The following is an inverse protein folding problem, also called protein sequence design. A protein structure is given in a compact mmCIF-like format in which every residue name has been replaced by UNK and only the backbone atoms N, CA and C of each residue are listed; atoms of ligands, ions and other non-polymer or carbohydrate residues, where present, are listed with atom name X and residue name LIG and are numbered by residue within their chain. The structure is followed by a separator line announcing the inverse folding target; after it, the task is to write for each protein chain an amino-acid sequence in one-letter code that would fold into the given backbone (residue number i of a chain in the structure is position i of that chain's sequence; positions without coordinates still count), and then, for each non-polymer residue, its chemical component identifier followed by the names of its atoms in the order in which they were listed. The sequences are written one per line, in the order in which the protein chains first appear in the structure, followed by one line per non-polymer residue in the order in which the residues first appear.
data_IF_404482491307
#
_entry.id   IF_404482491307
#
_cell.length_a   1.000
_cell.length_b   1.000
_cell.length_c   1.000
_cell.angle_alpha   90.00
_cell.angle_beta   90.00
_cell.angle_gamma   90.00
#
_symmetry.space_group_name_H-M   'P 1'
#
loop_
_entity.id
_entity.type
_entity.pdbx_description
1 polymer ?
#
# COMPACT_ATOMS: atom_id res chain seq x y z
N UNK A 1 -20.30 12.91 3.80
CA UNK A 1 -19.11 13.31 3.73
C UNK A 1 -18.28 12.21 5.00
N UNK A 2 -17.06 12.13 4.83
CA UNK A 2 -16.71 11.40 5.47
C UNK A 2 -15.19 11.93 6.30
N UNK A 3 -14.83 11.66 7.63
CA UNK A 3 -13.51 12.02 7.89
C UNK A 3 -13.35 10.78 9.10
N UNK A 4 -12.46 9.76 8.49
CA UNK A 4 -11.41 8.71 8.95
C UNK A 4 -10.32 8.80 9.73
N UNK A 5 -10.43 8.70 10.60
CA UNK A 5 -9.46 9.10 12.19
C UNK A 5 -8.73 7.87 12.26
N UNK A 6 -7.78 7.00 11.71
CA UNK A 6 -7.00 5.54 11.81
C UNK A 6 -5.85 5.65 11.84
N UNK A 7 -5.10 4.42 11.88
CA UNK A 7 -3.68 3.87 12.21
C UNK A 7 -2.82 4.55 10.48
N UNK A 8 -3.50 4.16 10.01
CA UNK A 8 -3.23 4.23 8.46
C UNK A 8 -3.12 5.84 7.94
N UNK A 9 -3.34 6.78 8.84
CA UNK A 9 -3.97 8.81 8.98
C UNK A 9 -4.74 8.94 9.11
N UNK A 10 -5.00 10.40 8.42
CA UNK A 10 -6.43 11.06 8.44
C UNK A 10 -6.79 10.98 7.42
N UNK A 11 -7.98 9.97 7.20
CA UNK A 11 -8.15 10.57 5.80
C UNK A 11 -9.82 11.11 5.93
N UNK A 12 -10.15 12.08 4.82
CA UNK A 12 -11.53 12.41 4.50
C UNK A 12 -11.85 12.89 2.80
N UNK A 13 -12.87 13.19 2.85
CA UNK A 13 -13.67 14.30 1.50
C UNK A 13 -13.04 15.17 2.09
N UNK A 14 -12.87 15.90 0.75
CA UNK A 14 -12.64 17.73 0.65
C UNK A 14 -14.03 18.31 0.52
N UNK A 15 -14.02 19.25 1.28
CA UNK A 15 -15.20 20.03 1.26
C UNK A 15 -16.23 19.87 1.64
N UNK A 16 -17.92 20.46 2.19
CA UNK A 16 -18.92 20.64 3.15
C UNK A 16 -18.23 20.89 4.46
N UNK A 17 -19.40 21.67 5.30
CA UNK A 17 -19.40 21.29 6.81
C UNK A 17 -17.87 20.54 7.58
N UNK A 18 -17.27 21.48 8.34
CA UNK A 18 -16.10 21.11 9.35
C UNK A 18 -16.52 20.27 9.79
N UNK A 19 -15.43 19.57 10.19
CA UNK A 19 -15.49 17.88 11.14
C UNK A 19 -16.59 16.68 10.38
N UNK A 20 -17.21 16.94 8.92
CA UNK A 20 -18.18 16.18 7.85
C UNK A 20 -16.63 15.59 7.26
N UNK A 21 -15.72 16.17 7.05
CA UNK A 21 -14.80 15.53 5.95
C UNK A 21 -13.39 15.66 6.37
N UNK A 22 -12.16 16.11 5.26
CA UNK A 22 -11.00 16.58 5.92
C UNK A 22 -10.94 17.67 5.11
N UNK A 23 -11.31 18.55 6.56
CA UNK A 23 -11.62 20.42 6.19
C UNK A 23 -10.10 21.10 6.62
N UNK A 24 -10.03 22.26 6.29
CA UNK A 24 -8.94 23.10 6.53
C UNK A 24 -8.84 23.08 7.87
N UNK A 25 -9.63 23.39 8.98
CA UNK A 25 -9.46 23.37 10.42
C UNK A 25 -9.02 21.57 10.72
N UNK A 26 -9.30 20.69 10.16
CA UNK A 26 -9.35 19.19 10.54
C UNK A 26 -7.29 19.38 10.09
N UNK A 27 -6.87 20.03 9.03
CA UNK A 27 -5.70 19.69 8.49
C UNK A 27 -4.90 21.01 9.78
N UNK A 28 -5.12 22.07 10.16
CA UNK A 28 -4.35 22.30 11.34
C UNK A 28 -4.32 21.39 12.30
N UNK A 29 -5.58 21.13 12.96
CA UNK A 29 -5.61 20.20 13.90
C UNK A 29 -4.89 19.19 14.10
N UNK A 30 -4.98 18.31 13.04
CA UNK A 30 -4.20 16.84 13.12
C UNK A 30 -2.62 16.99 12.83
N UNK A 31 -2.21 18.01 11.81
CA UNK A 31 -0.88 18.51 11.74
C UNK A 31 -0.35 18.84 13.11
N UNK A 32 -0.92 20.21 14.01
CA UNK A 32 -0.18 20.17 14.99
C UNK A 32 0.20 19.51 16.24
N UNK A 33 -0.95 18.51 16.50
CA UNK A 33 -0.89 16.89 17.46
C UNK A 33 0.08 16.27 16.48
N UNK A 34 0.29 15.93 15.86
CA UNK A 34 1.15 15.40 14.75
C UNK A 34 2.79 15.80 15.24
N UNK A 35 3.01 16.84 15.26
CA UNK A 35 4.14 18.05 15.32
C UNK A 35 4.35 17.56 16.86
N UNK A 36 3.60 18.01 18.08
CA UNK A 36 3.89 18.15 19.13
C UNK A 36 3.89 16.13 19.69
N UNK A 37 3.59 15.19 18.97
CA UNK A 37 3.63 14.25 19.21
C UNK A 37 5.20 13.49 18.87
N UNK A 38 5.70 14.02 17.62
CA UNK A 38 7.10 14.09 17.08
C UNK A 38 7.98 14.32 18.11
N UNK A 39 8.38 15.71 18.38
CA UNK A 39 8.41 16.43 19.19
C UNK A 39 8.95 15.92 20.75
N UNK A 40 7.75 14.84 21.14
CA UNK A 40 8.17 14.10 22.18
C UNK A 40 8.86 12.97 22.20
N UNK A 41 8.22 12.12 21.04
CA UNK A 41 9.07 10.30 20.42
C UNK A 41 10.20 10.70 19.71
N UNK A 42 10.41 11.89 19.04
CA UNK A 42 11.88 11.49 17.95
C UNK A 42 12.83 11.62 19.05
N UNK A 43 13.96 10.65 18.98
CA UNK A 43 15.48 10.67 18.95
C UNK A 43 16.89 11.46 18.84
N UNK A 44 16.03 12.34 17.71
CA UNK A 44 16.83 13.18 16.64
C UNK A 44 16.95 14.36 17.32
N UNK A 45 18.23 14.81 16.91
CA UNK A 45 18.74 16.77 17.24
C UNK A 45 18.18 17.17 15.91
N UNK A 46 17.70 16.73 14.74
CA UNK A 46 16.97 17.73 14.18
C UNK A 46 15.50 17.99 14.15
N UNK A 47 14.91 19.21 13.80
CA UNK A 47 13.61 20.26 13.72
C UNK A 47 13.09 20.06 12.56
N UNK A 48 13.18 18.95 11.36
CA UNK A 48 13.28 18.55 10.47
C UNK A 48 12.13 17.83 10.69
N UNK A 49 10.83 18.11 9.43
CA UNK A 49 9.62 17.22 8.78
C UNK A 49 10.05 17.44 7.13
N UNK A 50 9.70 15.93 6.81
CA UNK A 50 9.38 15.91 5.33
C UNK A 50 8.43 15.91 5.00
N UNK A 51 7.57 16.85 3.58
CA UNK A 51 6.50 16.58 3.08
C UNK A 51 6.53 16.05 1.93
N UNK A 52 6.11 15.37 1.26
CA UNK A 52 5.48 14.67 -0.06
C UNK A 52 4.25 14.57 -0.31
N UNK A 53 3.78 14.52 -1.69
CA UNK A 53 2.53 14.50 -1.61
C UNK A 53 2.06 14.43 -3.52
N UNK A 54 0.87 13.30 -3.48
CA UNK A 54 0.56 12.48 -4.46
C UNK A 54 -0.05 13.91 -5.65
N UNK A 55 -0.35 13.58 -6.66
CA UNK A 55 -1.13 14.62 -7.63
C UNK A 55 -2.08 15.17 -7.57
N UNK A 56 -3.31 15.01 -6.37
CA UNK A 56 -4.43 15.08 -6.03
C UNK A 56 -4.84 16.61 -6.43
N UNK A 57 -6.27 16.73 -6.73
CA UNK A 57 -6.11 18.54 -6.96
C UNK A 57 -6.31 18.70 -5.78
N UNK A 58 -7.10 18.88 -4.67
CA UNK A 58 -6.63 19.26 -3.59
C UNK A 58 -5.44 19.25 -2.43
N UNK A 59 -4.09 18.75 -3.54
CA UNK A 59 -3.08 18.43 -3.14
C UNK A 59 -2.62 20.01 -2.50
N UNK A 60 -2.10 21.01 -3.47
CA UNK A 60 -1.30 22.02 -3.19
C UNK A 60 -1.99 23.18 -1.35
N UNK A 61 -3.29 23.17 -1.83
CA UNK A 61 -4.29 23.48 -0.60
C UNK A 61 -3.85 22.92 0.61
N UNK A 62 -3.58 21.66 0.77
CA UNK A 62 -3.91 20.72 1.98
C UNK A 62 -2.06 21.01 2.72
N UNK A 63 -0.83 20.63 1.09
CA UNK A 63 0.37 21.25 1.66
C UNK A 63 0.40 22.75 2.30
N UNK A 64 0.14 23.61 1.91
CA UNK A 64 0.09 24.96 2.22
C UNK A 64 -0.52 25.22 3.65
N UNK A 65 -1.71 24.33 4.19
CA UNK A 65 -1.87 24.45 5.42
C UNK A 65 -0.95 23.30 6.41
N UNK A 66 -0.75 22.45 5.69
CA UNK A 66 0.28 21.24 5.96
C UNK A 66 1.73 22.39 7.27
N UNK A 67 2.18 22.36 5.59
CA UNK A 67 3.19 23.53 5.87
C UNK A 67 3.42 24.57 6.68
N UNK A 68 2.78 25.67 6.55
CA UNK A 68 2.15 26.68 7.68
C UNK A 68 2.37 26.29 9.12
N UNK A 69 1.06 25.28 9.32
CA UNK A 69 1.27 24.59 10.33
C UNK A 69 2.55 24.01 11.17
N UNK A 70 3.21 23.04 10.51
CA UNK A 70 4.58 23.00 10.94
C UNK A 70 5.58 23.90 11.03
N UNK A 71 5.31 25.30 10.05
CA UNK A 71 6.46 26.14 10.68
C UNK A 71 5.75 26.98 11.90
N UNK A 72 4.52 27.09 12.00
CA UNK A 72 3.76 27.69 13.43
C UNK A 72 4.05 26.95 14.36
N UNK A 73 4.62 25.61 14.38
CA UNK A 73 4.44 24.60 15.07
C UNK A 73 6.66 24.90 15.55
N UNK A 74 7.08 25.60 14.76
CA UNK A 74 8.30 26.08 14.86
C UNK A 74 9.10 24.04 14.48
N UNK A 75 9.03 23.90 13.44
CA UNK A 75 9.39 22.64 12.36
C UNK A 75 9.85 23.22 11.08
N UNK A 76 11.01 23.02 10.82
CA UNK A 76 11.64 23.22 9.20
C UNK A 76 11.23 21.96 8.37
N UNK A 77 10.55 22.40 7.63
CA UNK A 77 9.66 21.48 6.66
C UNK A 77 11.00 21.26 4.88
N UNK A 78 11.25 20.28 4.60
CA UNK A 78 11.78 19.83 3.60
C UNK A 78 10.38 19.62 2.63
N UNK A 79 10.15 20.20 1.80
CA UNK A 79 8.97 19.84 0.72
C UNK A 79 9.75 19.32 -0.07
N UNK A 80 8.93 18.37 -0.85
CA UNK A 80 9.62 17.13 -1.79
C UNK A 80 8.41 17.09 -3.01
N UNK A 81 7.57 18.27 -2.92
CA UNK A 81 6.76 18.29 -3.83
C UNK A 81 5.94 17.00 -4.44
N UNK A 82 5.89 16.73 -5.23
CA UNK A 82 5.34 15.63 -6.50
C UNK A 82 6.11 14.23 -6.11
N UNK A 83 5.77 13.35 -4.95
CA UNK A 83 6.74 12.63 -4.58
C UNK A 83 5.66 11.03 -4.12
N UNK A 84 6.34 9.96 -4.25
CA UNK A 84 5.72 8.68 -4.68
C UNK A 84 6.01 8.68 -2.53
N UNK A 85 4.72 7.52 -2.37
CA UNK A 85 4.87 7.10 -0.84
C UNK A 85 6.04 7.12 -0.69
N UNK A 86 6.65 5.88 -1.09
CA UNK A 86 8.18 5.56 -0.19
C UNK A 86 9.28 6.52 -0.83
N UNK A 87 9.29 7.25 -1.83
CA UNK A 87 10.26 8.54 -1.85
C UNK A 87 10.14 9.09 -0.68
N UNK A 88 8.81 9.38 -0.46
CA UNK A 88 8.75 10.30 1.20
C UNK A 88 8.99 9.95 2.28
N UNK A 89 9.09 8.52 2.67
CA UNK A 89 8.90 7.52 3.59
C UNK A 89 10.95 7.88 3.44
N UNK A 90 11.46 6.90 2.12
CA UNK A 90 13.14 7.40 2.00
C UNK A 90 14.05 8.61 2.55
N UNK A 91 13.13 9.40 1.87
CA UNK A 91 13.55 10.85 1.90
C UNK A 91 13.38 11.62 3.57
N UNK A 92 12.58 11.01 4.71
CA UNK A 92 12.73 11.14 6.02
C UNK A 92 14.08 11.10 6.57
N UNK A 93 14.53 9.21 6.15
CA UNK A 93 15.42 8.60 6.50
C UNK A 93 16.73 9.59 5.99
N UNK A 94 17.07 10.31 4.75
CA UNK A 94 18.11 10.42 3.89
C UNK A 94 18.35 12.06 4.69
N UNK A 95 17.34 12.55 5.09
CA UNK A 95 17.13 14.26 6.24
C UNK A 95 17.44 13.93 6.74
N UNK A 96 17.31 12.33 7.74
CA UNK A 96 17.57 12.34 9.14
C UNK A 96 16.66 13.20 10.13
N UNK A 97 15.32 12.99 9.15
CA UNK A 97 14.48 14.34 9.81
C UNK A 97 13.99 13.81 10.96
N UNK A 98 13.14 13.82 11.81
CA UNK A 98 12.43 13.79 12.98
C UNK A 98 10.97 12.22 12.75
N UNK A 99 10.51 13.20 11.07
CA UNK A 99 9.75 12.50 10.50
C UNK A 99 9.04 13.12 9.70
N UNK A 100 7.83 12.71 8.95
CA UNK A 100 7.52 13.13 7.82
C UNK A 100 5.86 12.77 7.71
N UNK A 101 5.31 14.06 6.68
CA UNK A 101 3.97 13.71 5.99
C UNK A 101 3.62 13.39 4.40
N UNK A 102 2.92 12.27 4.25
CA UNK A 102 2.61 12.03 2.81
C UNK A 102 1.19 12.59 2.72
N UNK A 103 0.48 13.30 1.71
CA UNK A 103 -0.42 13.99 1.24
C UNK A 103 -1.03 13.10 0.16
N UNK A 104 -2.05 11.94 0.47
CA UNK A 104 -2.63 10.69 -0.43
C UNK A 104 -3.26 10.01 0.24
N UNK A 105 -4.71 9.84 -0.23
CA UNK A 105 -5.69 8.30 -0.21
C UNK A 105 -5.33 7.92 -0.58
N UNK A 106 -4.49 7.19 -1.16
CA UNK A 106 -4.05 6.44 -2.26
C UNK A 106 -4.55 6.11 -3.18
N UNK A 107 -5.49 4.85 -3.44
CA UNK A 107 -6.47 4.39 -4.23
C UNK A 107 -8.04 5.04 -3.82
N UNK A 108 -8.37 5.98 -3.17
CA UNK A 108 -9.41 6.55 -2.77
C UNK A 108 -9.51 7.56 -3.96
N UNK A 109 -10.89 7.39 -4.19
CA UNK A 109 -11.57 8.87 -5.50
C UNK A 109 -11.15 10.00 -5.34
N UNK A 110 -10.70 10.52 -6.57
CA UNK A 110 -10.27 12.39 -6.43
C UNK A 110 -10.47 13.27 -5.12
N UNK A 111 -12.02 13.33 -4.99
CA UNK A 111 -12.50 13.83 -3.73
C UNK A 111 -12.02 13.68 -2.64
N UNK A 112 -11.27 12.31 -2.15
CA UNK A 112 -10.39 12.06 -0.61
C UNK A 112 -9.27 12.59 -1.01
N UNK A 113 -8.70 13.25 0.16
CA UNK A 113 -7.13 13.18 0.88
C UNK A 113 -6.89 12.56 1.89
N UNK A 114 -5.44 13.18 2.33
CA UNK A 114 -5.21 12.13 3.87
C UNK A 114 -3.70 12.63 4.43
N UNK A 115 -3.87 12.99 5.16
CA UNK A 115 -2.08 13.09 5.95
C UNK A 115 -2.20 11.92 6.54
N UNK A 116 -1.09 10.98 6.03
CA UNK A 116 -0.26 9.49 6.05
C UNK A 116 1.35 10.23 7.13
N UNK A 117 0.95 10.11 8.30
CA UNK A 117 2.28 10.00 9.12
C UNK A 117 3.21 9.18 9.38
N UNK A 118 4.43 9.47 8.98
CA UNK A 118 5.74 8.54 9.54
C UNK A 118 6.43 9.45 10.58
N UNK A 119 7.35 8.30 11.18
CA UNK A 119 8.41 8.63 12.11
C UNK A 119 9.61 8.82 12.02
N UNK A 120 10.25 9.21 12.37
CA UNK A 120 11.65 9.27 12.35
C UNK A 120 12.49 8.05 11.57
N UNK A 121 12.02 6.94 11.37
CA UNK A 121 12.47 6.07 10.40
C UNK A 121 12.16 5.77 9.39
N UNK A 122 11.41 6.65 8.81
CA UNK A 122 10.23 7.00 7.13
C UNK A 122 9.45 5.98 7.54
N UNK A 123 8.71 5.32 8.70
CA UNK A 123 7.72 4.08 8.67
C UNK A 123 6.30 4.67 8.81
N UNK A 124 5.08 3.70 8.54
CA UNK A 124 3.71 4.56 9.22
C UNK A 124 3.99 4.60 10.85
N UNK A 125 3.36 5.70 11.39
CA UNK A 125 2.90 5.30 12.95
C UNK A 125 2.17 4.32 13.26
N UNK A 126 2.57 3.07 14.31
CA UNK A 126 1.60 1.89 14.66
C UNK A 126 0.63 2.53 15.41
N UNK A 127 -0.27 1.66 15.98
CA UNK A 127 -1.52 1.81 16.77
C UNK A 127 -1.44 2.33 18.27
N UNK A 128 -0.43 2.58 18.77
CA UNK A 128 0.09 3.40 19.84
C UNK A 128 0.39 4.45 19.79
N UNK A 129 1.02 4.59 18.78
CA UNK A 129 1.54 6.07 18.28
C UNK A 129 0.10 6.75 17.62
N UNK A 130 -0.28 6.24 16.89
CA UNK A 130 -1.48 6.93 15.99
C UNK A 130 -2.92 7.62 17.11
N UNK A 131 -2.87 6.36 17.95
CA UNK A 131 -3.94 6.68 19.30
C UNK A 131 -3.25 8.39 20.43
N UNK A 132 -1.76 8.05 20.45
CA UNK A 132 -1.43 9.29 21.48
C UNK A 132 -1.60 10.38 20.33
N UNK A 133 -1.14 10.90 18.60
CA UNK A 133 -1.61 11.95 18.14
C UNK A 133 -3.09 12.40 18.07
N UNK A 134 -4.39 11.43 18.38
CA UNK A 134 -5.58 11.45 18.21
C UNK A 134 -5.95 11.57 19.63
N UNK A 135 -4.96 11.30 20.75
CA UNK A 135 -5.61 12.10 21.73
C UNK A 135 -5.29 13.39 22.06
N UNK A 136 -3.87 14.24 21.80
CA UNK A 136 -3.69 14.97 21.41
C UNK A 136 -4.51 15.80 20.70
N UNK A 137 -5.36 15.78 19.74
CA UNK A 137 -5.67 16.62 18.93
C UNK A 137 -7.11 16.37 19.32
N UNK A 138 -7.90 15.77 20.18
CA UNK A 138 -8.81 15.65 20.46
C UNK A 138 -8.92 16.58 22.41
N UNK A 139 -7.73 16.81 22.72
CA UNK A 139 -7.14 17.54 23.62
C UNK A 139 -6.96 18.97 23.14
N UNK A 140 -6.46 19.28 21.90
CA UNK A 140 -6.16 20.48 21.52
C UNK A 140 -4.65 20.78 22.05
N UNK A 141 -4.26 19.86 22.87
CA UNK A 141 -2.92 20.39 23.42
C UNK A 141 -1.41 20.30 23.25
N UNK A 142 -1.59 21.31 21.97
CA UNK A 142 -0.76 21.52 21.15
C UNK A 142 -0.18 23.06 21.82
N UNK A 143 0.98 23.78 21.39
CA UNK A 143 1.10 25.30 21.40
C UNK A 143 2.37 25.69 20.35
N UNK A 144 1.74 26.46 19.78
CA UNK A 144 2.47 27.57 18.54
C UNK A 144 3.69 28.24 18.86
N UNK A 145 4.95 27.78 18.28
CA UNK A 145 6.21 28.83 18.74
C UNK A 145 5.70 30.20 18.71
N UNK A 146 6.78 30.69 19.67
CA UNK A 146 7.13 32.52 19.41
C UNK A 146 7.39 33.11 17.53
N UNK A 147 7.12 33.85 17.61
CA UNK A 147 7.84 34.71 16.18
C UNK A 147 9.24 33.90 16.11
N UNK A 148 10.70 34.30 17.05
CA UNK A 148 11.67 33.82 16.54
C UNK A 148 11.97 32.92 16.61
N UNK A 149 10.97 31.88 16.63
CA UNK A 149 11.16 30.16 16.55
C UNK A 149 10.61 29.50 15.66
N UNK A 150 9.44 30.07 14.75
CA UNK A 150 9.31 29.77 13.33
C UNK A 150 9.90 28.89 12.65
N UNK A 151 9.40 28.08 12.47
CA UNK A 151 10.12 26.78 10.94
C UNK A 151 10.14 27.94 9.53
N UNK A 152 10.97 27.24 8.83
CA UNK A 152 10.46 27.41 7.21
C UNK A 152 10.90 26.40 6.57
N UNK A 153 10.55 26.63 5.10
CA UNK A 153 10.30 25.60 4.00
C UNK A 153 11.54 25.48 3.25
N UNK A 154 12.15 25.09 2.94
CA UNK A 154 13.33 23.78 1.63
C UNK A 154 12.46 23.48 0.89
N UNK A 155 12.34 23.70 -0.56
CA UNK A 155 12.37 22.77 -1.50
C UNK A 155 13.56 21.98 -2.24
N UNK A 156 12.98 20.83 -2.36
CA UNK A 156 14.09 19.71 -2.90
C UNK A 156 13.10 18.70 -3.70
N UNK A 157 13.44 18.54 -4.99
CA UNK A 157 12.42 17.87 -6.16
C UNK A 157 13.71 16.57 -6.30
N UNK A 158 14.64 16.76 -5.82
CA UNK A 158 15.99 15.85 -6.65
C UNK A 158 15.63 14.20 -5.69
N UNK A 159 14.70 14.01 -4.72
CA UNK A 159 14.78 12.83 -3.91
C UNK A 159 13.76 11.20 -4.98
N UNK A 160 13.10 12.28 -6.10
CA UNK A 160 12.52 11.02 -6.65
C UNK A 160 13.75 10.51 -7.75
N UNK A 161 14.79 11.21 -8.15
CA UNK A 161 15.75 10.69 -8.87
C UNK A 161 17.04 9.77 -8.06
N UNK A 162 16.70 10.00 -6.66
CA UNK A 162 17.97 9.87 -5.37
C UNK A 162 17.11 8.37 -4.93
N UNK A 163 15.54 8.26 -5.48
CA UNK A 163 15.07 7.02 -5.37
C UNK A 163 15.23 6.05 -6.09
N UNK A 164 14.94 6.22 -7.51
CA UNK A 164 15.35 5.40 -8.46
C UNK A 164 16.96 4.95 -8.71
N UNK A 165 18.01 5.84 -8.16
CA UNK A 165 19.16 5.37 -8.02
C UNK A 165 19.38 4.49 -6.79
N UNK A 166 18.96 4.54 -5.74
CA UNK A 166 18.94 3.28 -5.18
C UNK A 166 18.16 2.04 -5.12
N UNK A 167 17.26 2.18 -6.12
CA UNK A 167 16.46 1.08 -6.53
C UNK A 167 17.33 0.26 -7.89
N UNK A 168 18.33 1.09 -8.29
CA UNK A 168 18.93 0.91 -9.57
C UNK A 168 20.25 0.21 -8.93
N UNK A 169 20.94 0.64 -7.61
CA UNK A 169 21.90 -0.09 -6.59
C UNK A 169 21.57 -1.29 -6.18
N UNK A 170 20.32 -1.61 -5.85
CA UNK A 170 19.90 -3.00 -5.18
C UNK A 170 20.49 -4.35 -6.14
N UNK A 171 21.25 -4.86 -5.24
CA UNK A 171 21.86 -6.51 -5.22
C UNK A 171 21.47 -7.32 -6.41
N UNK A 172 19.51 -7.36 -6.42
CA UNK A 172 19.29 -7.53 -6.98
C UNK A 172 18.41 -7.70 -8.51
N UNK A 173 18.82 -6.58 -8.80
CA UNK A 173 18.52 -5.53 -9.64
C UNK A 173 19.12 -5.45 -10.97
N UNK A 174 19.26 -6.17 -12.01
CA UNK A 174 19.75 -6.80 -13.05
C UNK A 174 19.35 -6.59 -14.31
N UNK A 175 20.01 -4.55 -13.94
CA UNK A 175 19.90 -3.85 -15.49
C UNK A 175 20.50 -4.11 -16.21
N UNK A 176 22.01 -4.82 -16.57
CA UNK A 176 22.31 -5.21 -18.11
C UNK A 176 21.34 -6.67 -18.57
N UNK A 177 20.96 -7.25 -17.40
CA UNK A 177 19.60 -8.66 -17.87
C UNK A 177 18.58 -8.05 -18.55
N UNK A 178 18.30 -6.66 -17.85
CA UNK A 178 16.80 -6.06 -18.51
C UNK A 178 17.07 -5.60 -19.48
N UNK A 179 18.19 -4.60 -19.76
CA UNK A 179 18.83 -4.14 -21.25
C UNK A 179 18.62 -5.11 -22.18
N UNK A 180 19.15 -5.98 -21.84
CA UNK A 180 19.38 -6.90 -23.15
C UNK A 180 18.44 -7.77 -23.57
N UNK A 181 17.70 -8.14 -22.57
CA UNK A 181 16.08 -8.31 -22.56
C UNK A 181 15.51 -7.59 -23.60
N UNK A 182 15.43 -6.61 -23.81
CA UNK A 182 14.90 -5.11 -24.88
C UNK A 182 13.68 -5.64 -25.03
N UNK A 183 12.85 -5.24 -23.60
CA UNK A 183 11.42 -5.21 -23.13
C UNK A 183 11.06 -3.70 -23.82
N UNK A 184 9.78 -4.05 -24.23
CA UNK A 184 8.85 -2.70 -24.65
C UNK A 184 7.58 -3.12 -23.28
N UNK A 185 7.43 -2.17 -22.40
CA UNK A 185 6.92 -1.96 -21.46
C UNK A 185 5.68 -0.75 -21.63
N UNK A 186 4.62 -1.07 -21.44
CA UNK A 186 3.68 -0.55 -20.84
C UNK A 186 2.98 -0.15 -19.56
N UNK A 187 2.91 1.10 -19.17
CA UNK A 187 2.69 1.56 -17.91
C UNK A 187 1.69 2.68 -17.97
N UNK A 188 0.68 2.45 -16.96
CA UNK A 188 -0.48 3.28 -16.58
C UNK A 188 -0.56 4.19 -14.84
N UNK A 189 -0.32 5.61 -15.02
CA UNK A 189 -0.10 5.88 -14.04
C UNK A 189 -1.78 6.59 -13.30
N UNK A 190 -1.91 6.63 -13.88
CA UNK A 190 -3.49 7.30 -13.45
C UNK A 190 -3.64 8.52 -13.24
N UNK A 191 -2.64 9.61 -14.16
CA UNK A 191 -2.60 10.73 -14.11
C UNK A 191 -1.99 11.37 -12.73
N UNK A 192 -1.39 10.56 -11.78
CA UNK A 192 -0.24 10.76 -10.56
C UNK A 192 0.72 10.87 -10.97
N UNK A 193 1.64 10.82 -9.82
CA UNK A 193 2.98 11.10 -9.55
C UNK A 193 3.89 9.84 -10.09
N UNK A 194 2.66 8.77 -10.66
CA UNK A 194 3.94 7.77 -11.85
C UNK A 194 4.18 7.96 -12.51
N UNK A 195 3.52 8.79 -13.02
CA UNK A 195 3.71 9.51 -14.84
C UNK A 195 4.86 9.69 -14.57
N UNK A 196 5.59 10.86 -13.92
CA UNK A 196 6.74 11.53 -13.35
C UNK A 196 8.13 10.10 -13.14
N UNK A 197 7.53 9.62 -12.20
CA UNK A 197 8.41 8.43 -11.81
C UNK A 197 9.14 7.15 -12.40
N UNK A 198 7.70 6.59 -13.13
CA UNK A 198 7.59 5.23 -13.67
C UNK A 198 8.02 5.25 -14.91
N UNK A 199 8.50 6.58 -15.92
CA UNK A 199 9.09 6.18 -16.78
C UNK A 199 10.66 6.61 -17.13
N UNK A 200 10.63 7.60 -16.33
CA UNK A 200 12.26 7.55 -15.11
C UNK A 200 12.88 6.16 -15.56
N UNK A 201 12.55 5.56 -14.00
CA UNK A 201 12.88 4.37 -13.92
C UNK A 201 13.02 3.33 -14.78
N UNK A 202 11.90 2.84 -15.72
CA UNK A 202 12.21 2.04 -16.70
C UNK A 202 13.27 2.44 -17.68
N UNK A 203 12.99 3.86 -18.04
CA UNK A 203 14.43 4.46 -18.96
C UNK A 203 15.87 3.94 -18.19
N UNK A 204 16.07 4.03 -17.21
CA UNK A 204 17.39 4.42 -16.37
C UNK A 204 17.58 2.47 -15.94
N UNK A 205 16.53 1.64 -16.10
CA UNK A 205 16.82 0.19 -16.37
C UNK A 205 17.11 -0.49 -17.75
N UNK A 206 16.82 0.64 -18.51
CA UNK A 206 17.56 0.33 -19.76
C UNK A 206 16.28 -0.09 -20.77
N UNK A 207 15.35 -0.06 -20.27
CA UNK A 207 13.97 -0.64 -21.30
C UNK A 207 13.91 0.65 -22.03
N UNK A 208 14.29 0.42 -23.54
CA UNK A 208 13.96 1.46 -24.91
C UNK A 208 12.65 1.87 -25.02
N UNK A 209 11.82 0.77 -25.42
CA UNK A 209 10.20 1.38 -25.60
C UNK A 209 9.63 1.11 -24.22
N UNK A 210 9.08 2.17 -24.02
CA UNK A 210 8.22 2.79 -23.07
C UNK A 210 6.51 2.80 -23.39
N UNK A 211 5.59 3.13 -23.13
CA UNK A 211 4.53 3.29 -24.23
C UNK A 211 3.59 3.68 -22.74
N UNK A 212 3.29 5.02 -23.12
CA UNK A 212 2.70 6.06 -21.22
C UNK A 212 1.09 5.93 -21.59
N UNK A 213 0.22 5.79 -20.62
CA UNK A 213 -0.91 5.56 -20.69
C UNK A 213 -1.28 6.40 -19.52
N UNK A 214 -2.11 7.29 -19.30
CA UNK A 214 -2.64 8.55 -18.21
C UNK A 214 -1.15 8.80 -16.67
N UNK A 215 -0.03 9.68 -17.67
CA UNK A 215 1.22 9.45 -17.29
C UNK A 215 1.31 11.27 -17.16
N UNK A 216 0.18 12.12 -17.47
CA UNK A 216 -0.27 13.68 -16.93
C UNK A 216 -0.33 13.71 -15.52
N UNK A 217 0.35 14.45 -14.83
CA UNK A 217 0.39 14.18 -13.01
C UNK A 217 -0.75 15.72 -12.81
N UNK A 218 -1.93 15.41 -13.57
CA UNK A 218 -2.96 16.93 -13.05
C UNK A 218 -3.66 16.33 -12.11
N UNK A 219 -3.65 14.94 -11.54
CA UNK A 219 -4.72 14.70 -10.50
C UNK A 219 -6.40 14.80 -10.55
N UNK A 220 -6.21 14.59 -12.10
CA UNK A 220 -7.52 13.87 -12.72
C UNK A 220 -7.44 12.93 -13.19
N UNK A 221 -7.76 11.66 -12.15
CA UNK A 221 -7.46 10.31 -12.51
C UNK A 221 -8.27 9.92 -13.56
N UNK A 222 -7.72 9.36 -14.75
CA UNK A 222 -8.49 8.68 -16.29
C UNK A 222 -9.44 7.52 -15.30
N UNK A 223 -9.36 6.86 -14.50
CA UNK A 223 -10.15 5.81 -14.34
C UNK A 223 -10.13 5.66 -12.78
N UNK A 224 -10.90 4.70 -11.80
CA UNK A 224 -10.92 4.72 -10.39
C UNK A 224 -9.46 4.46 -10.33
N UNK A 225 -9.10 4.99 -8.70
CA UNK A 225 -7.73 4.94 -8.81
C UNK A 225 -7.15 3.29 -7.71
N UNK A 226 -7.90 2.36 -8.11
CA UNK A 226 -7.68 1.18 -7.25
C UNK A 226 -6.89 0.53 -8.53
N UNK A 227 -5.88 -0.59 -8.75
CA UNK A 227 -5.43 -1.16 -9.52
C UNK A 227 -5.70 -2.44 -9.81
N UNK A 228 -7.31 -2.72 -9.86
CA UNK A 228 -7.64 -3.55 -9.84
C UNK A 228 -8.25 -4.26 -11.14
N UNK A 229 -8.70 -5.40 -11.59
CA UNK A 229 -9.06 -6.14 -13.07
C UNK A 229 -10.22 -5.01 -13.60
N UNK A 230 -11.02 -4.42 -13.25
CA UNK A 230 -12.36 -4.26 -13.30
C UNK A 230 -11.89 -2.34 -13.74
N UNK A 231 -11.19 -1.79 -13.41
CA UNK A 231 -10.67 -0.34 -13.73
C UNK A 231 -9.48 -0.44 -14.72
N UNK A 232 -8.85 -1.58 -14.75
CA UNK A 232 -7.88 -1.69 -15.98
C UNK A 232 -7.75 -1.92 -17.35
N UNK A 233 -8.95 -1.90 -18.08
CA UNK A 233 -9.80 -1.48 -19.75
C UNK A 233 -8.75 -1.48 -20.28
N UNK A 234 -8.16 0.14 -20.21
CA UNK A 234 -7.39 0.46 -21.05
C UNK A 234 -6.38 -0.37 -21.46
N UNK A 235 -5.40 -0.48 -20.51
CA UNK A 235 -4.06 -1.18 -20.65
C UNK A 235 -4.00 -2.55 -20.93
N UNK A 236 -5.60 -3.23 -20.53
CA UNK A 236 -5.61 -4.69 -20.81
C UNK A 236 -5.98 -4.90 -22.51
N UNK A 237 -6.77 -3.66 -22.63
CA UNK A 237 -6.78 -3.75 -24.29
C UNK A 237 -5.34 -3.16 -25.13
N UNK A 238 -4.91 -2.79 -24.57
CA UNK A 238 -3.76 -1.99 -25.52
C UNK A 238 -3.07 -3.50 -25.39
N UNK A 239 -2.80 -3.59 -24.78
CA UNK A 239 -1.55 -5.43 -24.38
C UNK A 239 -2.12 -6.31 -25.74
N UNK A 240 -3.22 -6.49 -25.45
CA UNK A 240 -3.88 -7.51 -26.35
C UNK A 240 -3.76 -7.42 -27.99
N UNK A 241 -3.57 -6.17 -27.93
CA UNK A 241 -2.74 -5.95 -29.24
C UNK A 241 -1.64 -6.47 -29.82
N UNK A 242 -1.01 -6.84 -29.12
CA UNK A 242 0.85 -7.74 -28.90
C UNK A 242 1.71 -6.39 -28.67
N UNK A 243 1.14 -5.46 -28.71
CA UNK A 243 2.93 -3.72 -28.83
C UNK A 243 3.48 -3.97 -27.47
N UNK A 244 3.25 -4.86 -26.65
CA UNK A 244 4.07 -4.27 -25.28
C UNK A 244 4.52 -6.37 -24.57
N UNK A 245 5.76 -6.01 -23.98
CA UNK A 245 5.89 -7.67 -23.49
C UNK A 245 5.38 -7.53 -21.99
N UNK A 246 4.53 -6.78 -21.34
CA UNK A 246 3.99 -6.08 -20.31
C UNK A 246 3.60 -4.95 -19.92
N UNK A 247 2.22 -5.11 -19.32
CA UNK A 247 1.95 -3.55 -18.51
C UNK A 247 2.20 -3.55 -17.59
N UNK A 248 2.38 -2.31 -16.52
CA UNK A 248 2.25 -2.56 -15.20
C UNK A 248 1.70 -1.20 -14.92
N UNK A 249 0.37 -0.87 -14.01
CA UNK A 249 -0.18 -0.35 -13.46
C UNK A 249 -0.24 0.01 -11.67
N UNK A 250 0.18 1.38 -11.42
CA UNK A 250 0.30 2.18 -10.02
C UNK A 250 -0.80 2.59 -9.86
N UNK A 251 -1.06 2.29 -8.53
CA UNK A 251 -2.25 3.42 -7.97
C UNK A 251 -1.39 5.27 -7.74
N UNK A 252 -2.34 6.01 -7.12
CA UNK A 252 -1.90 7.22 -7.06
C UNK A 252 -0.55 7.98 -6.55
N UNK A 253 -0.13 7.35 -5.51
CA UNK A 253 1.04 7.22 -4.44
C UNK A 253 2.09 6.09 -4.84
N UNK A 254 1.82 4.91 -5.82
CA UNK A 254 3.01 4.27 -6.43
C UNK A 254 3.38 3.48 -5.05
N UNK A 255 3.06 2.82 -3.71
CA UNK A 255 2.90 2.09 -2.95
C UNK A 255 2.11 0.94 -4.03
N UNK A 256 1.65 0.54 -4.37
CA UNK A 256 1.04 -0.66 -5.61
C UNK A 256 1.11 -0.94 -6.69
N UNK A 257 1.10 -2.05 -7.14
CA UNK A 257 1.91 -2.28 -8.39
C UNK A 257 0.85 -3.54 -8.88
N UNK A 258 0.30 -3.38 -10.07
CA UNK A 258 -0.71 -4.41 -10.51
C UNK A 258 0.51 -4.73 -12.21
N UNK A 259 0.45 -6.09 -12.75
CA UNK A 259 0.72 -6.66 -13.31
C UNK A 259 -0.47 -6.52 -14.48
N UNK A 260 0.04 -6.13 -16.05
CA UNK A 260 -0.90 -6.79 -17.20
C UNK A 260 -0.01 -7.43 -18.19
N UNK A 261 -0.08 -8.97 -18.64
CA UNK A 261 0.00 -9.94 -18.96
C UNK A 261 0.44 -9.48 -20.61
N UNK A 262 1.46 -9.99 -21.26
CA UNK A 262 1.45 -9.41 -23.26
C UNK A 262 -0.01 -9.99 -23.95
N UNK A 263 -0.89 -10.39 -22.82
CA UNK A 263 -1.87 -11.45 -23.97
C UNK A 263 -3.05 -10.15 -23.54
N UNK A 264 -2.89 -9.10 -22.36
CA UNK A 264 -4.12 -8.18 -21.82
C UNK A 264 -4.72 -9.05 -20.61
N UNK A 265 -4.31 -9.85 -20.26
CA UNK A 265 -4.69 -10.71 -19.36
C UNK A 265 -4.35 -10.25 -17.59
N UNK A 266 -4.79 -9.78 -16.90
CA UNK A 266 -4.45 -9.93 -15.39
C UNK A 266 -3.29 -10.93 -14.78
N UNK A 267 -2.24 -10.00 -14.64
CA UNK A 267 -0.98 -11.58 -13.89
C UNK A 267 -1.82 -11.53 -11.84
N UNK A 268 -2.94 -10.90 -11.47
CA UNK A 268 -3.98 -10.03 -10.44
C UNK A 268 -2.61 -10.15 -9.65
N UNK A 269 -2.97 -8.86 -8.97
CA UNK A 269 -2.28 -8.13 -7.77
C UNK A 269 -1.50 -8.53 -6.99
N UNK A 270 -2.65 -9.98 -6.43
CA UNK A 270 -2.12 -10.73 -5.03
C UNK A 270 -0.46 -11.70 -6.02
N UNK A 271 -0.12 -11.28 -7.31
CA UNK A 271 0.64 -12.64 -7.46
C UNK A 271 2.40 -11.79 -7.89
N UNK A 272 1.82 -10.21 -7.61
CA UNK A 272 3.15 -9.74 -8.11
C UNK A 272 4.17 -9.91 -6.96
N UNK A 273 3.72 -9.89 -5.70
CA UNK A 273 4.79 -10.24 -4.41
C UNK A 273 4.78 -11.61 -4.45
N UNK A 274 4.13 -12.60 -5.08
CA UNK A 274 4.32 -14.48 -5.35
C UNK A 274 5.79 -14.13 -5.95
N UNK A 275 5.40 -13.68 -6.95
CA UNK A 275 6.97 -13.57 -8.44
C UNK A 275 7.95 -12.86 -7.66
N UNK A 276 7.89 -11.98 -7.44
CA UNK A 276 8.90 -10.81 -6.56
C UNK A 276 9.61 -11.75 -5.45
N UNK A 277 8.77 -12.38 -4.79
CA UNK A 277 9.19 -13.11 -3.39
C UNK A 277 9.80 -14.47 -4.05
N UNK A 278 9.24 -15.11 -4.81
CA UNK A 278 10.15 -16.11 -5.61
C UNK A 278 11.67 -15.96 -6.24
N UNK A 279 11.50 -14.71 -6.81
CA UNK A 279 13.19 -13.96 -7.48
C UNK A 279 14.06 -14.13 -6.23
N UNK A 280 13.46 -13.33 -5.18
CA UNK A 280 14.46 -13.42 -4.05
C UNK A 280 14.74 -14.35 -3.75
N UNK A 281 13.73 -15.22 -2.85
CA UNK A 281 14.08 -16.45 -2.38
C UNK A 281 15.21 -17.24 -2.87
N UNK A 282 15.11 -17.15 -4.05
CA UNK A 282 16.13 -18.44 -5.28
C UNK A 282 17.52 -17.76 -5.23
N UNK A 283 17.53 -16.30 -4.43
CA UNK A 283 18.96 -15.75 -4.75
C UNK A 283 19.41 -15.66 -3.25
N UNK A 284 18.20 -15.13 -2.24
CA UNK A 284 18.50 -14.91 -0.94
C UNK A 284 17.53 -15.95 0.29
N UNK A 285 17.50 -17.18 0.56
CA UNK A 285 16.79 -17.76 1.20
C UNK A 285 16.74 -17.02 2.18
N UNK A 286 15.32 -16.98 2.93
CA UNK A 286 14.83 -16.57 4.24
C UNK A 286 13.14 -16.42 4.51
N UNK A 287 12.79 -15.79 5.57
CA UNK A 287 11.93 -16.12 6.00
C UNK A 287 11.09 -15.07 5.14
N UNK A 288 9.11 -14.87 4.86
CA UNK A 288 8.24 -14.24 3.97
C UNK A 288 7.33 -13.74 4.86
N UNK A 289 6.47 -13.01 4.39
CA UNK A 289 5.47 -11.98 5.42
C UNK A 289 4.58 -11.42 4.42
N UNK A 290 3.03 -12.00 4.76
CA UNK A 290 2.18 -11.61 3.96
C UNK A 290 0.88 -11.12 5.20
N UNK A 291 0.14 -10.36 4.73
CA UNK A 291 -1.18 -9.95 5.44
C UNK A 291 -1.87 -11.30 5.71
N UNK A 292 -3.21 -11.61 6.51
CA UNK A 292 -4.05 -12.54 6.77
C UNK A 292 -4.81 -12.80 5.61
N UNK A 293 -5.37 -11.89 4.95
CA UNK A 293 -6.06 -11.80 3.62
C UNK A 293 -5.47 -11.80 2.15
N UNK A 294 -4.02 -11.81 2.67
CA UNK A 294 -3.16 -12.27 0.96
C UNK A 294 -3.66 -13.87 0.74
N UNK A 295 -3.04 -14.21 -1.02
CA UNK A 295 -2.87 -15.29 -1.14
C UNK A 295 -2.11 -16.36 -0.27
N UNK A 296 -2.07 -17.48 -0.47
CA UNK A 296 -1.48 -18.79 0.17
C UNK A 296 -0.65 -18.58 -1.06
N UNK A 297 -0.44 -18.41 -2.05
CA UNK A 297 0.37 -18.56 -2.99
C UNK A 297 1.63 -18.09 -2.68
N UNK A 298 2.20 -17.17 -2.00
CA UNK A 298 3.10 -16.64 -0.98
C UNK A 298 3.73 -17.57 0.17
N UNK A 299 2.84 -18.68 0.65
CA UNK A 299 3.19 -19.57 1.21
C UNK A 299 3.17 -20.54 0.51
N UNK A 300 2.61 -20.94 -0.19
CA UNK A 300 3.09 -22.26 -0.94
C UNK A 300 4.79 -22.02 -1.58
N UNK A 301 4.59 -20.66 -2.33
CA UNK A 301 6.18 -20.87 -3.29
C UNK A 301 7.20 -20.71 -1.92
N UNK A 302 7.25 -20.11 -0.70
CA UNK A 302 8.07 -19.94 0.29
C UNK A 302 8.44 -20.90 0.69
N UNK A 303 7.41 -21.92 0.86
CA UNK A 303 7.51 -23.44 1.38
C UNK A 303 8.62 -24.30 0.22
N UNK A 304 8.38 -24.10 -1.14
CA UNK A 304 8.82 -23.99 -2.08
C UNK A 304 10.65 -24.57 -1.89
N UNK A 305 11.12 -23.38 -1.15
CA UNK A 305 12.05 -22.64 -1.30
C UNK A 305 12.45 -23.00 -0.01
N UNK A 306 11.94 -23.94 0.64
CA UNK A 306 12.75 -24.28 2.11
C UNK A 306 12.42 -23.62 3.31
N UNK A 307 12.09 -22.59 2.82
CA UNK A 307 11.60 -21.04 3.77
C UNK A 307 10.27 -21.29 4.79
N UNK A 308 10.13 -19.95 5.53
CA UNK A 308 9.40 -20.30 6.35
C UNK A 308 8.33 -18.98 6.49
N UNK A 309 6.89 -19.33 6.20
CA UNK A 309 5.84 -18.28 5.76
C UNK A 309 5.38 -17.71 7.12
N UNK A 310 5.20 -16.52 7.62
CA UNK A 310 4.26 -15.90 8.31
C UNK A 310 3.47 -14.99 7.96
N UNK A 311 2.00 -14.96 8.87
CA UNK A 311 0.86 -14.21 8.78
C UNK A 311 0.61 -12.75 9.88
N UNK A 312 0.48 -11.78 8.90
CA UNK A 312 0.10 -10.57 9.92
C UNK A 312 -1.41 -10.00 9.92
N UNK A 313 -1.72 -9.65 11.15
CA UNK A 313 -2.54 -8.73 10.87
C UNK A 313 -2.79 -7.70 9.48
N UNK A 314 -4.36 -7.31 9.07
CA UNK A 314 -3.94 -6.98 7.76
C UNK A 314 -3.78 -5.18 7.83
N UNK A 315 -3.24 -4.67 7.04
CA UNK A 315 -2.07 -3.28 7.09
C UNK A 315 -0.80 -3.36 6.73
N UNK A 316 -0.19 -2.69 6.35
CA UNK A 316 1.02 -2.24 6.28
C UNK A 316 2.37 -2.37 7.60
N UNK A 317 1.71 -1.13 8.39
CA UNK A 317 2.40 -1.55 9.58
C UNK A 317 2.44 -2.80 10.38
N UNK A 318 1.66 -3.73 10.70
CA UNK A 318 1.53 -5.02 10.95
C UNK A 318 2.28 -5.91 10.31
N UNK A 319 2.22 -5.62 8.80
CA UNK A 319 3.23 -6.97 7.92
C UNK A 319 4.66 -6.01 8.25
N UNK A 320 4.96 -5.00 8.57
CA UNK A 320 6.68 -4.29 8.98
C UNK A 320 6.76 -4.92 9.74
N UNK A 321 5.88 -4.73 10.89
CA UNK A 321 6.31 -5.35 12.12
C UNK A 321 6.46 -6.50 12.62
N UNK A 322 5.63 -7.39 12.00
CA UNK A 322 6.37 -8.87 11.38
C UNK A 322 7.28 -9.64 10.72
N UNK A 323 7.17 -8.69 9.94
CA UNK A 323 8.46 -9.13 9.31
C UNK A 323 10.04 -8.62 9.29
N UNK A 324 9.96 -7.58 10.36
CA UNK A 324 11.26 -7.24 11.57
C UNK A 324 11.46 -8.44 13.04
N UNK A 325 10.29 -8.93 13.17
CA UNK A 325 10.42 -10.25 14.19
C UNK A 325 10.66 -11.05 13.61
N UNK A 326 10.66 -11.55 12.53
CA UNK A 326 10.87 -13.26 11.62
C UNK A 326 12.07 -13.06 11.05
N UNK A 327 12.84 -11.43 10.69
CA UNK A 327 13.94 -11.26 9.62
C UNK A 327 13.38 -11.64 8.21
N UNK A 328 11.90 -11.51 8.02
CA UNK A 328 11.84 -11.70 6.96
C UNK A 328 12.72 -11.05 5.94
N UNK A 329 12.75 -11.59 4.72
CA UNK A 329 13.42 -11.16 3.46
C UNK A 329 13.07 -10.20 2.30
N UNK A 330 11.57 -10.48 2.06
CA UNK A 330 10.69 -9.90 1.70
C UNK A 330 9.13 -10.22 2.03
N UNK A 331 8.41 -9.35 1.83
CA UNK A 331 6.96 -9.17 2.91
C UNK A 331 6.10 -8.20 1.65
N UNK A 332 4.96 -8.06 2.23
CA UNK A 332 3.87 -7.26 1.82
C UNK A 332 2.52 -7.94 1.69
N UNK A 333 1.89 -6.96 0.55
CA UNK A 333 -0.17 -7.47 0.69
C UNK A 333 -0.46 -7.76 -0.64
N UNK A 334 -1.42 -8.46 -0.56
CA UNK A 334 -2.56 -9.14 -2.02
C UNK A 334 -2.62 -8.16 -2.38
N UNK A 335 -2.45 -6.66 -2.33
CA UNK A 335 -3.18 -5.54 -2.81
C UNK A 335 -1.52 -4.93 -4.24
N UNK A 336 -1.10 -5.97 -4.15
CA UNK A 336 0.39 -5.40 -4.90
C UNK A 336 0.98 -4.63 -4.40
N UNK A 337 1.45 -4.53 -3.01
CA UNK A 337 2.12 -3.99 -2.06
C UNK A 337 3.57 -4.60 -2.36
N UNK A 338 4.64 -4.43 -2.34
CA UNK A 338 5.81 -5.24 -2.15
C UNK A 338 6.72 -4.43 -1.26
N UNK A 339 7.62 -5.38 -0.16
CA UNK A 339 8.20 -4.71 1.03
C UNK A 339 9.57 -5.35 0.80
N UNK A 340 10.13 -4.94 0.66
CA UNK A 340 11.66 -5.50 0.18
C UNK A 340 12.78 -4.63 1.43
N UNK A 341 13.23 -5.51 2.03
CA UNK A 341 13.96 -4.69 3.41
C UNK A 341 15.32 -3.99 2.96
N UNK A 342 16.16 -4.45 2.19
CA UNK A 342 17.61 -4.45 1.79
C UNK A 342 16.73 -3.27 0.84
N UNK A 343 15.79 -2.09 0.55
CA UNK A 343 15.48 -0.97 0.16
C UNK A 343 14.82 -0.24 1.31
N UNK A 344 13.84 -1.19 1.55
CA UNK A 344 13.02 0.22 3.09
C UNK A 344 12.21 -0.58 3.86
N UNK A 345 11.35 -0.55 4.30
CA UNK A 345 10.14 -1.18 5.48
C UNK A 345 9.07 -0.34 5.02
N UNK A 346 8.64 -0.03 3.87
CA UNK A 346 7.80 0.44 3.11
C UNK A 346 7.09 -0.37 1.85
N UNK A 347 5.68 0.06 1.25
CA UNK A 347 5.68 -0.53 -0.05
C UNK A 347 5.45 0.47 -0.93
N UNK A 348 6.17 -0.68 -1.96
CA UNK A 348 7.38 0.15 -3.26
C UNK A 348 6.86 -0.12 -4.86
N UNK A 349 6.28 0.10 -5.44
CA UNK A 349 6.08 -0.29 -6.34
C UNK A 349 7.50 -0.06 -7.35
N UNK A 350 8.47 0.29 -7.14
CA UNK A 350 9.48 0.95 -8.06
C UNK A 350 10.26 -0.43 -7.78
N UNK A 351 11.21 -0.66 -6.78
CA UNK A 351 11.37 -1.65 -6.13
C UNK A 351 10.74 -3.18 -6.53
N UNK A 352 9.22 -2.98 -6.43
CA UNK A 352 8.43 -4.44 -7.30
C UNK A 352 8.84 -4.23 -8.99
N UNK A 353 8.90 -3.03 -9.62
CA UNK A 353 9.12 -3.11 -11.34
C UNK A 353 10.50 -3.72 -11.33
N UNK A 354 11.31 -3.24 -10.77
CA UNK A 354 12.86 -3.14 -10.83
C UNK A 354 13.22 -4.75 -11.16
N UNK A 355 12.80 -5.93 -9.74
CA UNK A 355 12.74 -6.89 -9.24
C UNK A 355 11.95 -8.05 -9.98
N UNK A 356 10.67 -7.44 -10.82
CA UNK A 356 9.92 -8.19 -11.24
C UNK A 356 10.49 -7.98 -12.85
N UNK A 357 10.88 -7.25 -13.57
CA UNK A 357 11.66 -7.11 -15.15
C UNK A 357 13.53 -7.91 -14.79
N UNK A 358 13.75 -8.12 -13.52
CA UNK A 358 15.33 -8.64 -13.34
C UNK A 358 14.63 -10.10 -13.60
N UNK A 359 13.77 -10.95 -12.73
CA UNK A 359 13.45 -11.80 -12.61
C UNK A 359 12.55 -12.43 -14.27
N UNK A 360 11.65 -11.75 -15.26
CA UNK A 360 11.39 -11.57 -16.41
C UNK A 360 12.60 -12.01 -17.31
N UNK A 361 13.37 -10.91 -17.03
CA UNK A 361 14.96 -11.08 -17.97
C UNK A 361 15.79 -12.55 -17.93
N UNK A 362 15.92 -12.87 -16.50
CA UNK A 362 16.97 -13.90 -16.04
C UNK A 362 15.65 -15.45 -16.69
N UNK A 363 14.66 -15.29 -16.66
CA UNK A 363 13.65 -16.35 -16.79
C UNK A 363 13.18 -16.47 -18.52
N UNK A 364 13.31 -15.46 -19.13
CA UNK A 364 13.70 -15.53 -20.63
C UNK A 364 12.16 -16.05 -21.34
N UNK A 365 11.18 -16.06 -20.92
CA UNK A 365 9.67 -16.30 -20.74
C UNK A 365 8.81 -15.03 -20.90
N UNK A 366 8.09 -15.55 -21.76
CA UNK A 366 6.18 -14.40 -21.56
C UNK A 366 5.93 -14.28 -19.87
N UNK A 367 5.03 -13.03 -19.88
CA UNK A 367 4.87 -12.89 -18.29
C UNK A 367 3.85 -14.20 -18.09
N UNK A 368 2.34 -14.51 -19.40
CA UNK A 368 1.43 -15.38 -19.28
C UNK A 368 2.41 -16.96 -18.57
N UNK A 369 3.29 -16.76 -19.11
CA UNK A 369 4.20 -18.41 -19.21
C UNK A 369 4.48 -18.48 -18.10
N UNK A 370 5.28 -17.18 -17.41
CA UNK A 370 5.28 -17.29 -15.60
C UNK A 370 4.30 -17.55 -14.82
N UNK A 371 3.12 -16.95 -15.22
CA UNK A 371 1.96 -16.94 -14.45
C UNK A 371 2.01 -18.62 -14.12
N UNK A 372 1.93 -19.21 -15.06
CA UNK A 372 1.73 -20.67 -15.06
C UNK A 372 2.99 -21.54 -14.42
N UNK A 373 3.86 -21.36 -13.70
CA UNK A 373 4.86 -21.55 -12.87
C UNK A 373 4.54 -21.54 -11.42
N UNK A 374 3.22 -20.67 -10.83
CA UNK A 374 3.05 -19.74 -9.52
C UNK A 374 2.03 -21.55 -9.30
N UNK A 375 1.38 -21.63 -7.81
CA UNK A 375 0.17 -22.10 -7.59
C UNK A 375 -0.61 -21.17 -7.91
N UNK A 376 -2.23 -21.71 -8.80
CA UNK A 376 -3.17 -20.85 -8.88
C UNK A 376 -4.23 -20.74 -8.13
N UNK A 377 -4.98 -19.88 -7.46
CA UNK A 377 -5.62 -19.37 -6.60
C UNK A 377 -6.79 -18.30 -6.92
N UNK A 378 -7.78 -18.10 -6.60
CA UNK A 378 -8.77 -16.96 -7.28
C UNK A 378 -9.41 -16.76 -5.47
N UNK A 379 -9.31 -15.43 -5.52
CA UNK A 379 -9.88 -14.96 -3.88
C UNK A 379 -11.23 -14.28 -4.37
N UNK A 380 -12.58 -14.72 -3.48
CA UNK A 380 -13.39 -13.99 -3.75
C UNK A 380 -13.60 -12.96 -2.50
N UNK A 381 -13.92 -11.65 -2.86
CA UNK A 381 -14.17 -10.42 -1.87
C UNK A 381 -15.49 -10.51 -1.65
N UNK A 382 -16.13 -10.27 -0.81
CA UNK A 382 -17.24 -10.36 -0.19
C UNK A 382 -17.50 -9.38 0.96
N UNK A 383 -18.87 -8.98 1.35
CA UNK A 383 -19.07 -8.22 2.58
C UNK A 383 -20.28 -8.60 2.98
N UNK A 384 -20.58 -8.48 4.21
CA UNK A 384 -22.13 -8.78 4.81
C UNK A 384 -22.19 -7.12 5.46
N UNK A 385 -23.21 -6.43 5.45
CA UNK A 385 -23.93 -5.10 5.68
C UNK A 385 -24.16 -5.38 7.02
N UNK A 386 -24.03 -4.14 7.89
CA UNK A 386 -23.90 -4.37 9.14
C UNK A 386 -25.27 -3.83 9.81
N UNK A 387 -26.45 -3.42 10.63
CA UNK A 387 -27.13 -3.07 11.58
C UNK A 387 -27.05 -2.82 12.36
N UNK A 388 -27.20 -1.44 13.03
CA UNK A 388 -26.68 -1.11 14.86
C UNK A 388 -26.88 -2.68 15.83
N UNK A 389 -27.67 -2.95 15.50
CA UNK A 389 -28.29 -3.78 16.35
C UNK A 389 -27.62 -5.28 16.35
N UNK A 390 -26.65 -5.76 15.63
CA UNK A 390 -25.16 -6.28 15.10
C UNK A 390 -24.27 -6.31 16.12
N UNK A 391 -23.57 -7.86 16.75
CA UNK A 391 -22.36 -7.03 17.55
C UNK A 391 -21.40 -7.94 16.81
N UNK A 392 -20.93 -7.56 16.02
CA UNK A 392 -19.62 -7.93 14.95
C UNK A 392 -18.86 -9.22 16.27
N UNK A 393 -18.47 -8.63 17.29
CA UNK A 393 -17.69 -9.37 17.99
C UNK A 393 -18.39 -11.02 18.44
N UNK A 394 -19.29 -10.87 18.90
CA UNK A 394 -20.05 -11.98 19.26
C UNK A 394 -19.98 -13.06 17.83
N UNK A 395 -20.16 -11.98 16.10
CA UNK A 395 -20.46 -13.18 15.46
C UNK A 395 -19.26 -14.20 15.23
N UNK A 396 -18.32 -12.89 15.77
CA UNK A 396 -16.38 -13.69 15.09
C UNK A 396 -16.41 -14.82 16.13
N UNK A 397 -16.90 -14.46 17.11
CA UNK A 397 -16.06 -15.90 18.73
C UNK A 397 -17.44 -16.97 18.24
N UNK A 398 -19.01 -16.73 17.39
CA UNK A 398 -19.58 -18.05 17.33
C UNK A 398 -18.49 -18.66 16.18
N UNK A 399 -18.28 -17.79 14.84
CA UNK A 399 -17.87 -18.84 14.11
C UNK A 399 -16.30 -19.32 14.31
N UNK A 400 -15.25 -18.82 14.77
CA UNK A 400 -14.31 -19.60 15.60
C UNK A 400 -14.53 -20.88 16.34
N UNK A 401 -15.85 -20.87 17.80
CA UNK A 401 -16.21 -21.98 18.12
C UNK A 401 -16.41 -23.22 17.17
N UNK A 402 -17.50 -23.08 15.62
CA UNK A 402 -18.06 -23.62 15.19
C UNK A 402 -16.68 -24.57 14.40
N UNK A 403 -16.01 -23.27 13.75
CA UNK A 403 -14.90 -24.15 13.37
C UNK A 403 -13.53 -24.56 14.21
N UNK A 404 -13.79 -24.64 15.33
CA UNK A 404 -12.26 -24.77 16.31
C UNK A 404 -11.86 -25.84 15.89
N UNK A 405 -11.98 -27.27 15.58
CA UNK A 405 -11.48 -28.06 14.98
C UNK A 405 -10.66 -27.66 13.47
N UNK A 406 -11.01 -26.92 13.42
CA UNK A 406 -10.15 -26.27 12.05
C UNK A 406 -8.50 -26.14 12.48
N UNK A 407 -8.12 -25.36 11.40
CA UNK A 407 -6.92 -24.11 11.65
C UNK A 407 -7.25 -22.86 11.72
N UNK A 408 -7.74 -22.40 12.69
CA UNK A 408 -7.92 -20.95 12.79
C UNK A 408 -7.42 -19.94 13.97
N UNK A 409 -6.55 -18.47 13.22
CA UNK A 409 -5.93 -17.69 13.59
C UNK A 409 -7.05 -16.22 13.92
N UNK A 410 -7.04 -15.70 14.85
CA UNK A 410 -7.85 -14.65 15.17
C UNK A 410 -7.13 -13.28 15.88
N UNK A 411 -6.04 -13.22 15.23
CA UNK A 411 -4.97 -11.75 15.04
C UNK A 411 -5.84 -10.31 14.40
N UNK A 412 -6.41 -10.79 13.50
CA UNK A 412 -7.08 -9.51 12.92
C UNK A 412 -8.43 -10.18 12.63
N UNK A 413 -9.57 -10.69 12.89
CA UNK A 413 -11.05 -11.15 13.25
C UNK A 413 -11.00 -12.63 13.27
N UNK A 414 -11.95 -13.60 11.83
CA UNK A 414 -11.58 -14.80 12.27
C UNK A 414 -10.73 -15.71 10.88
N UNK A 415 -9.58 -15.84 10.45
CA UNK A 415 -9.61 -16.49 9.94
C UNK A 415 -9.30 -18.22 9.71
N UNK A 416 -9.69 -18.87 8.68
CA UNK A 416 -10.21 -20.20 9.10
C UNK A 416 -9.33 -21.03 7.49
N UNK A 417 -8.19 -21.78 8.07
CA UNK A 417 -7.89 -21.97 6.94
C UNK A 417 -7.81 -23.83 6.74
N UNK A 418 -8.79 -24.25 5.79
CA UNK A 418 -8.83 -25.97 5.53
C UNK A 418 -7.80 -26.36 4.59
N UNK A 419 -7.86 -27.38 4.17
CA UNK A 419 -6.06 -27.82 2.99
C UNK A 419 -6.54 -26.99 1.99
N UNK A 420 -7.95 -26.75 1.39
CA UNK A 420 -7.91 -26.88 0.25
C UNK A 420 -8.15 -25.17 -0.39
N UNK A 421 -8.49 -24.52 0.52
CA UNK A 421 -9.36 -23.25 0.66
C UNK A 421 -8.77 -22.57 1.73
N UNK A 422 -9.35 -21.43 2.18
CA UNK A 422 -9.02 -20.73 3.66
C UNK A 422 -10.46 -19.74 3.46
N UNK A 423 -11.25 -19.26 4.75
CA UNK A 423 -11.78 -18.35 4.72
C UNK A 423 -11.45 -17.34 5.86
N UNK A 424 -11.99 -15.52 5.54
CA UNK A 424 -11.12 -14.80 6.20
C UNK A 424 -12.40 -13.80 6.62
N UNK A 425 -13.08 -13.53 8.01
CA UNK A 425 -14.28 -12.84 8.70
C UNK A 425 -13.29 -11.98 9.40
N UNK A 426 -13.75 -10.03 8.96
CA UNK A 426 -12.95 -9.43 9.56
C UNK A 426 -14.02 -8.56 9.54
N UNK A 427 -13.94 -7.47 10.60
CA UNK A 427 -14.79 -5.87 11.22
C UNK A 427 -13.88 -5.10 9.86
N UNK A 428 -14.50 -4.29 9.44
CA UNK A 428 -13.90 -2.98 8.48
C UNK A 428 -13.66 -2.04 9.93
N UNK A 429 -12.92 -1.07 9.75
CA UNK A 429 -12.64 -0.07 10.42
C UNK A 429 -12.59 1.75 9.78
N UNK A 430 -13.30 0.65 8.90
CA UNK A 430 -14.11 2.59 8.16
C UNK A 430 -15.74 2.27 7.51
N UNK A 431 -16.15 1.40 7.34
CA UNK A 431 -17.12 1.40 6.86
C UNK A 431 -18.07 0.08 8.05
N UNK A 432 -19.52 0.17 8.42
CA UNK A 432 -20.68 -0.72 8.92
C UNK A 432 -20.56 -2.03 8.04
N UNK A 433 -19.44 -2.79 8.10
CA UNK A 433 -19.48 -4.20 7.38
C UNK A 433 -18.56 -4.78 8.06
N UNK A 434 -18.83 -6.08 7.65
CA UNK A 434 -18.06 -7.40 7.74
C UNK A 434 -17.42 -7.57 6.60
N UNK A 435 -15.99 -7.87 6.59
CA UNK A 435 -15.60 -8.18 4.91
C UNK A 435 -15.36 -10.06 5.16
N UNK A 436 -16.07 -10.58 4.16
CA UNK A 436 -15.80 -11.80 3.83
C UNK A 436 -14.63 -12.14 2.55
N UNK A 437 -13.22 -12.22 2.95
CA UNK A 437 -12.51 -12.76 2.06
C UNK A 437 -12.27 -14.72 2.05
N UNK A 438 -12.45 -15.11 0.54
CA UNK A 438 -12.24 -16.09 0.56
C UNK A 438 -11.92 -17.10 -0.36
N UNK A 439 -10.76 -18.00 -0.65
CA UNK A 439 -9.63 -18.13 -1.42
C UNK A 439 -10.08 -19.48 -1.77
N UNK A 440 -9.82 -19.97 -3.10
CA UNK A 440 -9.86 -21.60 -3.62
C UNK A 440 -9.39 -21.39 -4.69
N UNK A 441 -9.38 -22.90 -5.48
CA UNK A 441 -9.12 -23.01 -7.02
C UNK A 441 -9.49 -22.54 -7.93
N UNK A 442 -10.75 -22.25 -7.39
CA UNK A 442 -11.86 -21.58 -8.64
C UNK A 442 -12.70 -20.40 -7.86
N UNK A 443 -12.68 -19.42 -8.94
CA UNK A 443 -13.87 -18.13 -8.15
C UNK A 443 -14.90 -18.64 -8.17
N UNK A 444 -15.69 -19.95 -8.64
CA UNK A 444 -17.18 -20.53 -8.50
C UNK A 444 -16.86 -21.17 -6.90
N UNK A 445 -15.62 -22.10 -6.63
CA UNK A 445 -15.28 -22.13 -5.27
C UNK A 445 -15.37 -21.75 -3.80
N UNK A 446 -14.56 -20.64 -4.41
CA UNK A 446 -14.50 -19.19 -3.49
C UNK A 446 -15.56 -18.35 -2.98
N UNK A 447 -16.76 -18.29 -4.33
CA UNK A 447 -17.61 -17.84 -4.06
C UNK A 447 -18.83 -18.79 -3.27
N UNK A 448 -18.63 -20.05 -3.39
CA UNK A 448 -19.68 -20.79 -2.56
C UNK A 448 -19.21 -20.69 -1.23
N UNK A 449 -17.84 -21.13 -0.81
CA UNK A 449 -17.37 -21.17 0.40
C UNK A 449 -18.23 -19.47 1.00
N UNK A 450 -17.57 -18.40 0.54
CA UNK A 450 -17.97 -16.93 0.84
C UNK A 450 -19.53 -16.81 1.42
N UNK A 451 -20.45 -17.69 0.39
CA UNK A 451 -22.06 -17.53 0.90
C UNK A 451 -22.40 -18.75 1.79
N UNK A 452 -21.77 -19.68 1.91
CA UNK A 452 -21.55 -20.61 3.13
C UNK A 452 -21.55 -20.24 4.27
N UNK A 453 -20.76 -19.18 4.37
CA UNK A 453 -20.61 -18.46 6.17
C UNK A 453 -21.41 -17.27 5.82
N UNK A 454 -21.70 -16.55 5.14
CA UNK A 454 -22.70 -15.84 4.78
C UNK A 454 -24.02 -16.67 5.60
N UNK A 455 -24.89 -17.69 4.87
CA UNK A 455 -25.38 -18.72 5.49
C UNK A 455 -25.48 -19.07 7.49
N UNK A 456 -23.98 -19.36 7.84
CA UNK A 456 -23.49 -19.60 9.22
C UNK A 456 -23.85 -18.31 9.83
N UNK A 457 -23.63 -16.81 9.34
CA UNK A 457 -23.69 -15.82 10.00
C UNK A 457 -25.28 -15.70 10.12
N UNK A 458 -25.73 -15.57 9.04
CA UNK A 458 -27.27 -15.82 9.13
C UNK A 458 -27.94 -16.64 10.40
N UNK A 459 -27.60 -17.62 10.37
CA UNK A 459 -27.95 -18.45 11.23
C UNK A 459 -27.01 -18.10 12.76
N UNK A 460 -26.06 -17.73 13.07
CA UNK A 460 -26.13 -16.25 14.24
C UNK A 460 -26.78 -16.18 14.91
N UNK A 461 -27.48 -14.94 13.65
CA UNK A 461 -28.24 -13.58 13.90
C UNK A 461 -29.13 -13.78 13.60
N UNK A 462 -30.08 -15.00 13.43
CA UNK A 462 -31.64 -14.84 12.66
C UNK A 462 -31.62 -13.84 11.87
N UNK A 463 -30.84 -13.72 10.92
CA UNK A 463 -31.01 -12.25 9.97
C UNK A 463 -30.73 -12.81 8.78
N UNK A 464 -31.41 -12.27 7.62
CA UNK A 464 -30.60 -12.89 6.33
C UNK A 464 -29.22 -12.04 5.86
N UNK A 465 -28.15 -12.83 5.30
CA UNK A 465 -27.06 -11.61 5.17
C UNK A 465 -27.19 -11.47 3.70
#
# INVERSE_FOLDING_TARGET
MSLIKSISGIRGTIGGPAGDGLSPLDIVKFTAAYATFIRKSTTKSSNTIVVGRDARLSGEMVKDIVVGTLNGMGFDVVNIGLATTPTTELAVVWEKACGGIILTASHNPKQWNALKLLNEKGEFLNDAEGKEVLAIAEAESFIFAEVDKLGHEFINDTYTRKHIDSVLDLDLVDVEAIKKANFTVAIDAVNSVGGIVMPQLLRRLGVKNVIELNCDPTGNFAHTPEPIPENLTQISDLLKTGCADVGFVVDPDVDRLAIVMENGEMFVEEYTLVAVADYILSKTPGATVSNLSSSRALRDVTERHGCKYTASAVGEVNVVTQMKNSGAVIGGEGNGGVIYPASHYGRDALVGVALFLSLLAHKGKKVSELKKEYPQYCIAKNKIQLTPDINVDAILEAVEKKYANEKVTTIDGVKIDFPEYWVHLRKSNTEPIIRIYSEAKTMEQANAIAQEIKNVVSEITGKPC
#
